data_IF_391068748482
#
_entry.id   IF_391068748482
#
_cell.length_a   1.000
_cell.length_b   1.000
_cell.length_c   1.000
_cell.angle_alpha   90.00
_cell.angle_beta   90.00
_cell.angle_gamma   90.00
#
_symmetry.space_group_name_H-M   'P 1'
#
loop_
_entity.id
_entity.type
_entity.pdbx_description
1 polymer ?
#
# COMPACT_ATOMS: atom_id res chain seq x y z
N UNK A 1 6.07 -19.13 13.18
CA UNK A 1 5.99 -17.87 13.71
C UNK A 1 4.89 -16.92 13.82
N UNK A 2 4.19 -16.07 14.62
CA UNK A 2 3.14 -15.65 14.40
C UNK A 2 3.20 -14.15 13.79
N UNK A 3 2.32 -13.46 13.35
CA UNK A 3 2.39 -12.19 12.76
C UNK A 3 2.95 -11.18 13.30
N UNK A 4 3.03 -10.92 14.85
CA UNK A 4 3.20 -10.02 15.68
C UNK A 4 4.82 -10.41 16.16
N UNK A 5 4.82 -11.54 16.13
CA UNK A 5 6.28 -11.74 16.27
C UNK A 5 7.07 -11.69 15.35
N UNK A 6 7.08 -12.05 14.30
CA UNK A 6 7.21 -11.56 13.35
C UNK A 6 7.77 -9.95 12.67
N UNK A 7 6.62 -9.07 13.09
CA UNK A 7 7.00 -7.72 13.39
C UNK A 7 7.86 -7.23 14.40
N UNK A 8 7.89 -7.86 15.47
CA UNK A 8 9.00 -7.24 16.45
C UNK A 8 10.43 -8.36 16.16
N UNK A 9 10.31 -9.10 15.33
CA UNK A 9 11.83 -9.53 14.74
C UNK A 9 12.22 -8.39 14.21
N UNK A 10 11.26 -8.03 12.73
CA UNK A 10 11.92 -6.87 11.69
C UNK A 10 12.88 -5.36 12.83
N UNK A 11 11.33 -5.18 13.90
CA UNK A 11 11.39 -3.67 14.06
C UNK A 11 13.49 -3.76 15.23
N UNK A 12 12.98 -5.01 15.74
CA UNK A 12 14.55 -5.44 16.36
C UNK A 12 15.47 -5.33 15.30
N UNK A 13 15.55 -5.74 14.47
CA UNK A 13 16.84 -6.59 13.65
C UNK A 13 16.75 -4.88 12.75
N UNK A 14 16.28 -4.56 12.40
CA UNK A 14 16.14 -2.97 11.91
C UNK A 14 16.58 -2.19 12.81
N UNK A 15 16.77 -2.08 14.40
CA UNK A 15 17.07 -1.23 15.00
C UNK A 15 16.14 0.17 15.17
N UNK A 16 15.19 -0.31 14.52
CA UNK A 16 14.21 0.76 15.28
C UNK A 16 13.91 1.19 16.24
N UNK A 17 13.48 2.55 16.77
CA UNK A 17 13.58 3.17 17.76
C UNK A 17 12.04 3.94 17.96
N UNK A 18 11.27 4.25 16.72
CA UNK A 18 9.86 5.06 16.33
C UNK A 18 9.25 3.91 17.09
N UNK A 19 7.83 4.23 17.81
CA UNK A 19 6.97 3.28 18.20
C UNK A 19 5.98 2.60 17.00
N UNK A 20 5.71 3.96 16.38
CA UNK A 20 4.91 3.71 15.16
C UNK A 20 5.67 3.05 14.06
N UNK A 21 6.57 2.17 14.09
CA UNK A 21 7.30 1.65 12.75
C UNK A 21 6.77 0.25 13.09
N UNK A 22 6.37 -0.11 14.34
CA UNK A 22 5.25 -2.01 14.21
C UNK A 22 4.31 -1.64 13.97
N UNK A 23 3.73 -0.55 14.04
CA UNK A 23 2.79 -0.74 12.77
C UNK A 23 2.31 -0.54 11.49
N UNK A 24 3.83 0.28 11.03
CA UNK A 24 3.99 0.26 9.72
C UNK A 24 4.36 -0.86 8.78
N UNK A 25 5.38 -1.82 9.92
CA UNK A 25 5.58 -2.57 9.54
C UNK A 25 4.14 -3.76 9.40
N UNK A 26 3.24 -4.13 9.97
CA UNK A 26 2.88 -4.42 10.69
C UNK A 26 1.50 -3.87 9.16
N UNK A 27 1.73 -2.97 8.57
CA UNK A 27 0.84 -2.51 7.01
C UNK A 27 1.25 -3.22 5.71
N UNK A 28 2.84 -3.08 5.80
CA UNK A 28 3.29 -3.23 4.96
C UNK A 28 3.91 -4.89 4.83
N UNK A 29 3.56 -5.85 5.75
CA UNK A 29 3.42 -7.16 5.17
C UNK A 29 1.46 -7.98 4.97
N UNK A 30 0.68 -7.03 5.38
CA UNK A 30 -0.04 -7.26 4.71
C UNK A 30 -0.72 -6.90 3.13
N UNK A 31 0.31 -5.51 3.41
CA UNK A 31 0.27 -5.11 1.30
C UNK A 31 1.13 -6.11 0.59
N UNK A 32 2.00 -5.96 1.30
CA UNK A 32 3.24 -7.58 0.54
C UNK A 32 1.89 -8.96 0.28
N UNK A 33 1.48 -9.63 1.19
CA UNK A 33 0.34 -10.46 1.17
C UNK A 33 -0.48 -9.56 0.15
N UNK A 34 -1.49 -8.60 0.21
CA UNK A 34 -2.37 -8.28 -0.98
C UNK A 34 -1.77 -8.23 -2.47
N UNK A 35 -0.52 -7.31 -2.56
CA UNK A 35 0.24 -7.74 -3.50
C UNK A 35 0.69 -9.11 -4.11
N UNK A 36 1.03 -9.93 -4.03
CA UNK A 36 1.23 -11.66 -4.32
C UNK A 36 -0.27 -11.96 -4.63
N UNK A 37 -1.03 -12.08 -3.73
CA UNK A 37 -2.71 -12.44 -4.73
C UNK A 37 -2.49 -11.95 -5.94
N UNK A 38 -2.85 -10.36 -5.65
CA UNK A 38 -3.21 -9.10 -6.65
C UNK A 38 -2.38 -9.85 -7.85
N UNK A 39 -0.74 -9.85 -7.94
CA UNK A 39 0.02 -9.70 -8.78
C UNK A 39 -0.11 -11.91 -9.75
N UNK A 40 -0.67 -12.74 -8.63
CA UNK A 40 -1.30 -13.74 -8.98
C UNK A 40 -2.60 -13.67 -10.06
N UNK A 41 -3.51 -13.22 -9.54
CA UNK A 41 -4.59 -13.12 -10.21
C UNK A 41 -4.35 -12.48 -11.43
N UNK A 42 -4.19 -11.28 -11.77
CA UNK A 42 -4.01 -10.58 -13.09
C UNK A 42 -2.68 -11.58 -14.06
N UNK A 43 -1.45 -11.64 -13.55
CA UNK A 43 -0.51 -12.60 -14.19
C UNK A 43 0.55 -11.32 -14.40
N UNK A 44 1.84 -11.79 -14.75
CA UNK A 44 2.99 -11.04 -14.89
C UNK A 44 3.15 -9.83 -15.72
N UNK A 45 2.28 -10.26 -16.95
CA UNK A 45 2.24 -8.86 -18.01
C UNK A 45 1.40 -7.86 -17.41
N UNK A 46 0.51 -7.69 -16.46
CA UNK A 46 -0.14 -6.73 -15.55
C UNK A 46 0.58 -5.07 -15.28
N UNK A 47 1.81 -5.33 -14.78
CA UNK A 47 2.53 -4.51 -14.78
C UNK A 47 3.32 -4.04 -15.85
N UNK A 48 4.05 -5.32 -16.82
CA UNK A 48 5.19 -5.05 -17.48
C UNK A 48 4.49 -4.11 -18.68
N UNK A 49 3.43 -4.45 -19.48
CA UNK A 49 2.42 -4.14 -20.26
C UNK A 49 2.88 -2.93 -20.70
N UNK A 50 2.76 -2.25 -19.63
CA UNK A 50 2.77 -0.75 -19.51
C UNK A 50 4.01 0.01 -18.27
N UNK A 51 4.61 -0.96 -17.44
CA UNK A 51 6.02 -0.36 -16.65
C UNK A 51 5.22 0.53 -16.07
N UNK A 52 6.24 1.77 -15.88
CA UNK A 52 6.81 2.98 -14.84
C UNK A 52 5.06 3.89 -14.75
N UNK A 53 4.72 4.11 -16.38
CA UNK A 53 3.83 4.83 -16.92
C UNK A 53 2.39 4.01 -16.15
N UNK A 54 2.56 2.79 -16.46
CA UNK A 54 0.99 2.02 -16.27
C UNK A 54 0.66 2.32 -14.24
N UNK A 55 2.33 2.49 -13.70
CA UNK A 55 2.31 2.59 -12.33
C UNK A 55 1.62 3.96 -11.73
N UNK A 56 2.17 4.72 -12.68
CA UNK A 56 1.74 6.24 -12.43
C UNK A 56 0.39 6.94 -12.50
N UNK A 57 -0.53 5.70 -13.64
CA UNK A 57 -1.79 6.44 -13.89
C UNK A 57 -2.64 5.65 -12.94
N UNK A 58 -2.13 4.86 -12.39
CA UNK A 58 -3.04 3.92 -11.19
C UNK A 58 -2.66 4.16 -9.95
N UNK A 59 -1.89 4.97 -9.88
CA UNK A 59 -1.16 5.78 -8.31
C UNK A 59 -2.08 7.23 -8.60
N UNK A 60 -2.47 7.64 -9.83
CA UNK A 60 -3.13 8.98 -9.77
C UNK A 60 -4.75 8.40 -9.66
N UNK A 61 -5.38 7.68 -10.32
CA UNK A 61 -6.34 6.56 -10.26
C UNK A 61 -7.01 6.97 -8.83
N UNK A 62 -5.79 6.27 -7.63
CA UNK A 62 -6.00 5.84 -6.32
C UNK A 62 -5.61 7.76 -5.74
N UNK A 63 -5.33 7.85 -5.94
CA UNK A 63 -5.14 9.67 -5.00
C UNK A 63 -6.31 10.01 -5.62
N UNK A 64 -6.91 10.60 -6.66
CA UNK A 64 -7.99 10.84 -6.65
C UNK A 64 -9.65 10.25 -6.26
N UNK A 65 -9.55 9.30 -5.96
CA UNK A 65 -10.73 8.31 -5.09
C UNK A 65 -10.46 8.85 -3.41
N UNK A 66 -8.93 9.08 -3.13
CA UNK A 66 -9.05 9.01 -1.99
C UNK A 66 -9.17 11.17 -1.51
N UNK A 67 -9.58 11.83 -2.68
CA UNK A 67 -9.39 13.27 -2.75
C UNK A 67 -11.47 13.21 -2.57
N UNK A 68 -11.85 12.78 -3.35
CA UNK A 68 -13.42 12.30 -3.51
C UNK A 68 -13.95 11.84 -1.94
N UNK A 69 -13.16 10.71 -1.55
CA UNK A 69 -13.41 9.96 0.05
C UNK A 69 -13.29 11.33 1.13
N UNK A 70 -11.72 11.85 1.34
CA UNK A 70 -11.84 12.78 2.24
C UNK A 70 -12.61 14.36 1.87
N UNK A 71 -12.91 14.91 0.51
CA UNK A 71 -13.53 15.77 0.45
C UNK A 71 -14.99 15.21 0.77
N UNK A 72 -15.64 14.41 0.86
CA UNK A 72 -17.22 14.50 0.55
C UNK A 72 -17.40 14.15 2.22
N UNK A 73 -16.52 13.10 2.88
CA UNK A 73 -16.18 12.90 4.22
C UNK A 73 -16.21 14.17 5.14
N UNK A 74 -17.33 15.31 5.93
CA UNK A 74 -16.70 16.13 6.95
C UNK A 74 -15.27 15.65 7.71
N UNK A 75 -14.61 16.08 7.39
CA UNK A 75 -13.40 16.02 8.05
C UNK A 75 -13.31 16.47 9.46
N UNK A 76 -13.72 15.56 10.48
CA UNK A 76 -14.04 15.87 11.96
C UNK A 76 -12.74 16.05 12.61
N UNK A 77 -12.50 17.07 13.25
CA UNK A 77 -11.60 17.55 14.04
C UNK A 77 -10.49 16.63 14.60
N UNK A 78 -10.45 15.57 14.21
CA UNK A 78 -9.37 14.46 14.42
C UNK A 78 -8.39 13.85 12.88
N UNK A 79 -9.41 14.19 12.24
CA UNK A 79 -8.50 14.24 10.59
C UNK A 79 -8.88 12.54 10.25
N UNK A 80 -9.77 12.19 11.00
CA UNK A 80 -10.24 10.79 10.39
C UNK A 80 -11.65 10.74 10.00
N UNK A 81 -11.84 9.75 8.57
CA UNK A 81 -13.11 9.90 7.82
C UNK A 81 -13.58 9.02 9.19
N UNK A 82 -15.43 9.12 9.08
CA UNK A 82 -16.27 8.71 9.66
C UNK A 82 -17.62 8.06 8.51
N UNK A 83 -16.95 6.95 7.99
CA UNK A 83 -18.27 6.36 7.23
C UNK A 83 -17.98 5.39 7.13
N UNK A 84 -19.22 4.25 7.64
CA UNK A 84 -18.29 2.47 8.03
C UNK A 84 -18.47 2.08 5.97
N UNK A 85 -18.43 2.44 5.29
CA UNK A 85 -18.54 2.38 3.57
C UNK A 85 -16.90 2.21 3.26
N UNK A 86 -17.03 3.86 3.82
CA UNK A 86 -15.69 4.78 3.18
C UNK A 86 -14.01 3.71 3.51
N UNK A 87 -14.22 3.40 4.83
CA UNK A 87 -12.75 3.11 5.89
C UNK A 87 -12.12 1.78 5.27
N UNK A 88 -13.33 0.92 4.24
CA UNK A 88 -12.38 -0.28 4.04
C UNK A 88 -11.83 0.01 2.25
N UNK A 89 -12.77 1.06 1.35
CA UNK A 89 -12.06 1.73 0.29
C UNK A 89 -11.26 2.62 0.26
N UNK A 90 -10.78 3.50 1.21
CA UNK A 90 -9.66 4.63 2.23
C UNK A 90 -8.64 3.64 2.00
N UNK A 91 -8.27 2.43 3.08
CA UNK A 91 -7.65 1.42 2.69
C UNK A 91 -7.16 1.09 2.25
N UNK A 92 -7.91 0.20 1.48
CA UNK A 92 -7.64 -0.24 0.04
C UNK A 92 -6.75 0.98 -0.73
N UNK A 93 -7.04 1.45 -0.88
CA UNK A 93 -6.48 2.69 -1.76
C UNK A 93 -5.14 2.84 -1.08
N UNK A 94 -4.64 3.27 0.00
CA UNK A 94 -3.59 3.54 1.16
C UNK A 94 -3.01 2.34 0.41
N UNK A 95 -3.46 0.82 0.72
CA UNK A 95 -2.45 -0.29 0.84
C UNK A 95 -1.80 -0.63 -0.55
N UNK A 96 -2.89 -0.30 -1.63
CA UNK A 96 -2.86 0.06 -3.29
C UNK A 96 -1.42 1.09 -3.63
N UNK A 97 -1.29 1.93 -3.12
CA UNK A 97 0.06 3.17 -2.89
C UNK A 97 0.85 2.97 -2.74
N UNK A 98 1.06 1.89 -0.90
CA UNK A 98 1.99 1.39 -0.61
C UNK A 98 2.96 0.50 -1.24
N UNK A 99 1.71 -0.31 -2.24
CA UNK A 99 2.64 -1.47 -3.31
C UNK A 99 2.73 -0.61 -4.21
N UNK A 100 2.40 0.20 -4.76
CA UNK A 100 2.91 0.92 -6.19
C UNK A 100 4.12 1.52 -6.30
N UNK A 101 4.08 2.47 -4.74
CA UNK A 101 5.68 2.97 -4.68
C UNK A 101 6.74 2.02 -4.58
N UNK A 102 6.76 0.53 -4.15
CA UNK A 102 7.70 -0.48 -3.81
C UNK A 102 7.69 -1.03 -5.60
N UNK A 103 6.41 -1.16 -6.44
CA UNK A 103 6.77 -1.44 -7.56
C UNK A 103 7.42 -0.36 -8.45
N UNK A 104 6.96 0.83 -8.22
CA UNK A 104 8.06 1.85 -9.21
C UNK A 104 9.65 1.46 -9.11
N UNK A 105 9.95 2.13 -7.68
CA UNK A 105 10.92 1.52 -7.32
C UNK A 105 11.90 0.19 -7.88
N UNK A 106 10.96 -0.81 -8.19
CA UNK A 106 11.55 -1.91 -7.93
C UNK A 106 11.95 -1.91 -10.16
N UNK A 107 10.87 -1.70 -10.58
CA UNK A 107 10.81 -1.07 -11.98
C UNK A 107 12.35 0.18 -12.40
N UNK A 108 12.28 0.96 -11.96
CA UNK A 108 13.22 1.57 -12.03
C UNK A 108 14.53 1.44 -12.18
N UNK A 109 14.74 0.58 -10.90
CA UNK A 109 15.90 -0.39 -10.75
C UNK A 109 16.18 -1.47 -11.49
N UNK A 110 15.90 -1.42 -12.57
CA UNK A 110 15.31 -2.52 -13.48
C UNK A 110 15.53 -3.73 -13.23
N UNK A 111 14.86 -4.13 -11.77
CA UNK A 111 14.51 -5.52 -11.14
C UNK A 111 13.35 -6.32 -11.48
N UNK A 112 12.18 -5.27 -12.18
CA UNK A 112 10.86 -6.22 -12.26
C UNK A 112 11.14 -6.99 -13.56
N UNK A 113 11.20 -8.26 -13.50
CA UNK A 113 10.94 -9.60 -14.06
C UNK A 113 9.86 -10.02 -14.41
N UNK A 114 9.20 -10.31 -15.65
CA UNK A 114 8.20 -10.63 -16.00
C UNK A 114 7.66 -11.87 -16.72
#
# INVERSE_FOLDING_TARGET
>A
MNKEQLIDTIYEQLECKEPQTKEIIGHFLSDLKLFDKKQSDYGPLNISKFGILGVLIRSSDKIERLINLYGNATLKETGTPTTENTDESVVDSWADLSVYGAIARTIDEGKWNA
#
